data_IF_755918027164
#
_entry.id   IF_755918027164
#
_cell.length_a   1.000
_cell.length_b   1.000
_cell.length_c   1.000
_cell.angle_alpha   90.00
_cell.angle_beta   90.00
_cell.angle_gamma   90.00
#
_symmetry.space_group_name_H-M   'P 1'
#
loop_
_entity.id
_entity.type
_entity.pdbx_description
1 polymer ?
#
# COMPACT_ATOMS: atom_id res chain seq x y z
N UNK A 1 -37.52 42.10 46.30
CA UNK A 1 -37.58 41.36 44.82
C UNK A 1 -35.93 40.74 44.65
N UNK A 2 -36.32 39.55 44.18
CA UNK A 2 -34.92 38.46 43.91
C UNK A 2 -34.03 38.87 42.47
N UNK A 3 -32.76 39.47 43.14
CA UNK A 3 -32.02 39.13 41.96
C UNK A 3 -31.09 38.20 42.34
N UNK A 4 -31.53 37.04 41.41
CA UNK A 4 -30.67 35.16 41.52
C UNK A 4 -29.67 35.63 40.55
N UNK A 5 -28.41 35.90 40.28
CA UNK A 5 -27.45 35.97 39.31
C UNK A 5 -27.06 34.36 39.03
N UNK A 6 -27.64 34.08 38.19
CA UNK A 6 -26.63 32.96 37.44
C UNK A 6 -25.45 32.98 37.07
N UNK A 7 -24.12 32.64 37.79
CA UNK A 7 -22.76 32.64 37.46
C UNK A 7 -22.73 31.25 36.48
N UNK A 8 -23.14 31.16 35.14
CA UNK A 8 -22.47 30.52 34.28
C UNK A 8 -21.30 30.28 33.90
N UNK A 9 -20.45 29.30 34.72
CA UNK A 9 -18.72 29.34 34.31
C UNK A 9 -19.13 28.74 32.92
N UNK A 10 -18.17 29.21 32.03
CA UNK A 10 -17.85 28.56 30.80
C UNK A 10 -16.69 27.76 31.17
N UNK A 11 -17.29 27.06 29.89
CA UNK A 11 -15.91 26.13 29.39
C UNK A 11 -15.21 24.95 29.35
N UNK A 12 -14.90 24.19 30.57
CA UNK A 12 -14.56 22.79 30.81
C UNK A 12 -15.27 21.67 29.94
N UNK A 13 -16.45 21.57 29.15
CA UNK A 13 -16.87 20.32 28.61
C UNK A 13 -16.17 20.37 27.16
N UNK A 14 -15.29 21.01 26.42
CA UNK A 14 -15.13 21.04 25.24
C UNK A 14 -14.19 20.50 25.11
N UNK A 15 -12.86 20.69 25.96
CA UNK A 15 -11.63 20.35 26.22
C UNK A 15 -12.06 18.70 26.08
N UNK A 16 -12.75 18.13 27.20
CA UNK A 16 -12.37 16.80 27.00
C UNK A 16 -12.45 15.80 26.38
N UNK A 17 -13.90 16.75 25.43
CA UNK A 17 -14.50 16.06 24.60
C UNK A 17 -13.40 15.82 22.93
N UNK A 18 -12.73 17.07 23.17
CA UNK A 18 -11.62 17.04 21.52
C UNK A 18 -10.35 16.32 22.13
N UNK A 19 -10.19 15.53 23.27
CA UNK A 19 -8.66 14.56 23.51
C UNK A 19 -9.06 13.56 22.99
N UNK A 20 -10.40 13.18 23.60
CA UNK A 20 -10.87 11.47 23.47
C UNK A 20 -11.15 11.22 22.07
N UNK A 21 -11.86 12.67 21.01
CA UNK A 21 -11.99 12.42 20.01
C UNK A 21 -10.32 12.36 19.26
N UNK A 22 -9.69 12.71 19.57
CA UNK A 22 -8.16 12.66 19.21
C UNK A 22 -7.36 11.26 19.10
N UNK A 23 -7.74 10.99 20.12
CA UNK A 23 -6.65 9.68 20.85
C UNK A 23 -7.23 8.43 19.93
N UNK A 24 -8.92 8.63 19.26
CA UNK A 24 -9.53 7.38 19.01
C UNK A 24 -8.75 7.43 17.19
N UNK A 25 -8.77 8.68 17.02
CA UNK A 25 -8.65 8.89 15.57
C UNK A 25 -6.65 8.31 15.11
N UNK A 26 -6.26 8.83 16.70
CA UNK A 26 -4.53 7.78 16.50
C UNK A 26 -4.31 6.73 16.45
N UNK A 27 -5.57 6.04 17.22
CA UNK A 27 -5.22 4.44 17.03
C UNK A 27 -5.81 3.97 16.00
N UNK A 28 -6.66 4.20 15.13
CA UNK A 28 -7.48 4.18 13.74
C UNK A 28 -5.88 3.89 12.55
N UNK A 29 -5.11 5.17 12.95
CA UNK A 29 -4.32 5.23 11.93
C UNK A 29 -3.27 4.34 12.30
N UNK A 30 -2.77 4.16 13.50
CA UNK A 30 -2.08 2.80 13.77
C UNK A 30 -2.28 1.29 13.02
N UNK A 31 -3.23 1.23 13.48
CA UNK A 31 -3.96 0.04 13.50
C UNK A 31 -3.88 -0.25 11.90
N UNK A 32 -4.07 1.16 10.82
CA UNK A 32 -3.97 0.71 9.57
C UNK A 32 -2.95 1.06 9.07
N UNK A 33 -1.68 1.35 9.40
CA UNK A 33 -0.17 1.29 9.14
C UNK A 33 0.73 -0.08 9.67
N UNK A 34 0.09 -0.96 10.15
CA UNK A 34 0.26 -2.30 10.97
C UNK A 34 -0.20 -3.04 9.87
N UNK A 35 -1.58 -3.24 9.39
CA UNK A 35 -2.25 -3.37 8.66
C UNK A 35 -1.48 -3.82 6.92
N UNK A 36 -1.17 -2.28 6.82
CA UNK A 36 -0.34 -2.46 5.37
C UNK A 36 0.92 -2.70 5.04
N UNK A 37 1.73 -2.62 6.44
CA UNK A 37 3.14 -3.57 6.31
C UNK A 37 2.82 -4.44 6.35
N UNK A 38 2.10 -5.18 7.41
CA UNK A 38 1.81 -6.67 7.41
C UNK A 38 1.68 -7.44 5.40
N UNK A 39 0.72 -6.25 5.26
CA UNK A 39 -0.16 -6.60 3.71
C UNK A 39 1.05 -6.60 2.99
N UNK A 40 1.67 -5.67 3.07
CA UNK A 40 2.74 -5.82 1.97
C UNK A 40 3.94 -6.39 2.21
N UNK A 41 4.31 -7.07 3.42
CA UNK A 41 5.03 -7.65 3.48
C UNK A 41 4.33 -9.31 2.73
N UNK A 42 3.60 -9.65 2.93
CA UNK A 42 2.87 -10.89 2.78
C UNK A 42 2.67 -11.05 1.20
N UNK A 43 2.21 -10.00 0.88
CA UNK A 43 2.90 -9.83 -0.63
C UNK A 43 3.50 -9.76 -1.34
N UNK A 44 4.83 -9.00 -0.81
CA UNK A 44 6.78 -9.56 -0.92
C UNK A 44 7.14 -10.79 -0.81
N UNK A 45 6.45 -11.71 0.55
CA UNK A 45 6.37 -13.21 0.76
C UNK A 45 6.20 -13.61 -0.37
N UNK A 46 4.69 -13.79 -0.47
CA UNK A 46 3.77 -14.70 -1.57
C UNK A 46 4.77 -14.48 -3.25
N UNK A 47 5.08 -13.06 -3.65
CA UNK A 47 6.14 -12.77 -4.77
C UNK A 47 7.67 -13.93 -4.70
N UNK A 48 8.14 -13.43 -3.76
CA UNK A 48 9.73 -14.31 -3.17
C UNK A 48 9.31 -15.88 -3.45
N UNK A 49 8.27 -16.01 -2.56
CA UNK A 49 8.05 -17.57 -2.76
C UNK A 49 7.53 -18.40 -3.97
N UNK A 50 6.70 -17.39 -4.58
CA UNK A 50 6.24 -17.72 -6.36
C UNK A 50 7.69 -17.73 -6.91
N UNK A 51 8.89 -16.83 -6.83
CA UNK A 51 9.69 -16.74 -7.25
C UNK A 51 11.12 -17.86 -7.07
N UNK A 52 10.88 -18.59 -6.09
CA UNK A 52 11.77 -19.70 -5.94
C UNK A 52 10.95 -20.65 -5.80
N UNK A 53 9.46 -21.16 -6.01
CA UNK A 53 9.32 -22.30 -6.23
C UNK A 53 8.88 -22.13 -7.78
N UNK A 54 9.20 -21.20 -8.91
CA UNK A 54 9.14 -21.37 -10.07
C UNK A 54 9.80 -22.11 -10.79
N UNK A 55 9.34 -23.15 -12.02
CA UNK A 55 10.16 -23.75 -12.97
C UNK A 55 10.07 -22.72 -13.88
N UNK A 56 11.85 -22.38 -13.88
CA UNK A 56 12.52 -21.79 -14.46
C UNK A 56 12.95 -22.49 -15.79
N UNK A 57 12.63 -23.50 -15.80
CA UNK A 57 13.46 -24.72 -16.66
C UNK A 57 13.22 -24.15 -18.25
N UNK A 58 11.95 -23.21 -18.73
CA UNK A 58 11.49 -22.87 -19.96
C UNK A 58 12.07 -21.75 -20.78
N UNK A 59 12.86 -21.95 -21.47
CA UNK A 59 13.23 -20.70 -22.04
C UNK A 59 12.16 -19.98 -23.29
N UNK A 60 11.61 -18.90 -23.00
CA UNK A 60 10.50 -18.90 -23.82
C UNK A 60 9.79 -17.50 -22.80
N UNK A 61 8.80 -17.29 -23.86
CA UNK A 61 7.79 -15.97 -23.87
C UNK A 61 6.99 -15.78 -22.22
N UNK A 62 6.48 -17.26 -22.22
CA UNK A 62 5.71 -17.54 -20.87
C UNK A 62 6.67 -17.73 -19.95
N UNK A 63 7.79 -17.57 -19.47
CA UNK A 63 9.25 -17.50 -18.59
C UNK A 63 9.58 -15.87 -18.22
N UNK A 64 9.31 -15.47 -19.46
CA UNK A 64 9.67 -13.63 -18.99
C UNK A 64 7.82 -12.97 -18.65
N UNK A 65 6.63 -13.79 -18.94
CA UNK A 65 5.40 -13.22 -18.42
C UNK A 65 5.44 -13.95 -17.02
N UNK A 66 5.96 -14.77 -16.37
CA UNK A 66 5.71 -15.12 -14.93
C UNK A 66 6.51 -14.43 -14.20
N UNK A 67 7.51 -13.96 -14.90
CA UNK A 67 8.48 -13.31 -13.86
C UNK A 67 8.57 -11.71 -13.76
N UNK A 68 7.47 -11.06 -15.10
CA UNK A 68 7.17 -9.62 -14.72
C UNK A 68 5.84 -9.59 -13.69
N UNK A 69 5.33 -10.87 -13.55
CA UNK A 69 4.05 -10.99 -12.44
C UNK A 69 4.69 -11.45 -11.36
N UNK A 70 5.70 -11.87 -10.66
CA UNK A 70 6.02 -12.32 -10.09
C UNK A 70 7.17 -10.80 -9.60
N UNK A 71 7.26 -10.26 -10.25
CA UNK A 71 8.31 -8.67 -9.81
C UNK A 71 7.13 -7.87 -10.03
N UNK A 72 5.86 -7.91 -10.34
CA UNK A 72 5.18 -6.61 -10.45
C UNK A 72 4.58 -6.54 -8.83
N UNK A 73 4.13 -8.00 -8.12
CA UNK A 73 3.81 -8.49 -6.84
C UNK A 73 4.88 -7.93 -5.80
N UNK A 74 5.76 -8.38 -6.42
CA UNK A 74 7.59 -7.82 -5.01
C UNK A 74 7.11 -6.09 -4.84
N UNK A 75 7.15 -5.07 -6.15
CA UNK A 75 7.59 -4.28 -6.21
C UNK A 75 5.69 -3.66 -5.10
N UNK A 76 4.99 -3.75 -5.68
CA UNK A 76 2.96 -3.41 -5.04
C UNK A 76 3.16 -3.46 -3.46
N UNK A 77 4.18 -4.89 -3.20
CA UNK A 77 4.36 -5.55 -2.02
C UNK A 77 5.19 -4.49 -0.76
N UNK A 78 5.88 -4.09 -1.96
CA UNK A 78 7.33 -2.87 -1.30
C UNK A 78 6.72 -1.76 -0.93
N UNK A 79 5.50 -1.25 -2.03
CA UNK A 79 5.01 0.02 -2.41
C UNK A 79 4.13 -0.05 -0.51
N UNK A 80 3.07 -1.24 -0.41
CA UNK A 80 2.47 -0.97 0.15
C UNK A 80 2.77 -1.16 2.04
N UNK A 81 4.05 -2.04 2.09
CA UNK A 81 5.08 -1.89 2.78
C UNK A 81 5.67 -0.74 3.72
N UNK A 82 5.76 0.16 2.38
CA UNK A 82 6.96 1.86 2.78
C UNK A 82 5.67 2.90 2.91
N UNK A 83 4.18 2.50 2.34
CA UNK A 83 2.95 2.98 3.06
C UNK A 83 3.07 2.81 4.36
N UNK A 84 2.95 1.85 4.72
CA UNK A 84 2.73 1.73 6.27
C UNK A 84 3.34 1.99 6.83
N UNK A 85 5.10 1.92 6.60
CA UNK A 85 6.08 2.40 7.69
C UNK A 85 6.22 4.11 7.06
N UNK A 86 5.81 4.69 6.12
CA UNK A 86 5.83 6.14 6.28
C UNK A 86 5.01 6.92 6.76
N UNK A 87 3.39 6.17 7.41
CA UNK A 87 3.15 6.59 7.79
C UNK A 87 3.15 6.07 9.66
N UNK A 88 3.63 5.00 9.69
CA UNK A 88 4.40 4.98 11.50
C UNK A 88 5.12 6.37 11.59
N UNK A 89 5.78 6.67 10.42
CA UNK A 89 7.22 7.51 10.70
C UNK A 89 6.30 8.58 10.54
N UNK A 90 5.29 9.52 10.12
CA UNK A 90 4.45 10.28 9.73
C UNK A 90 5.80 11.37 8.85
N UNK A 91 6.07 10.29 7.94
CA UNK A 91 6.90 10.84 6.80
C UNK A 91 6.02 10.91 5.27
N UNK A 92 5.77 12.10 4.88
CA UNK A 92 4.24 12.17 4.37
C UNK A 92 5.28 12.24 2.90
N UNK A 93 6.26 12.49 2.54
CA UNK A 93 7.17 12.41 1.33
C UNK A 93 7.38 11.01 0.97
N UNK A 94 7.44 10.39 1.71
CA UNK A 94 7.55 8.86 1.64
C UNK A 94 6.64 7.85 0.77
N UNK A 95 5.11 8.29 1.39
CA UNK A 95 3.88 8.04 1.00
C UNK A 95 3.97 8.36 -0.37
N UNK A 96 4.37 9.41 -1.23
CA UNK A 96 4.46 10.17 -2.64
C UNK A 96 5.48 9.09 -3.56
N UNK A 97 6.56 8.91 -2.38
CA UNK A 97 7.49 8.20 -3.15
C UNK A 97 7.26 6.78 -3.19
N UNK A 98 6.60 5.59 -2.52
CA UNK A 98 6.06 4.28 -2.63
C UNK A 98 4.75 4.43 -3.47
N UNK A 99 4.14 5.51 -3.60
CA UNK A 99 2.46 5.77 -4.06
C UNK A 99 3.65 5.78 -5.65
N UNK A 100 4.27 6.79 -6.45
CA UNK A 100 5.03 6.87 -7.45
C UNK A 100 5.67 6.03 -7.99
N UNK A 101 6.47 4.99 -7.25
CA UNK A 101 7.41 3.95 -7.20
C UNK A 101 6.16 2.42 -7.94
N UNK A 102 4.79 2.18 -6.65
CA UNK A 102 4.18 1.40 -7.19
C UNK A 102 3.62 1.80 -8.90
N UNK A 103 3.01 3.12 -8.88
CA UNK A 103 1.90 3.88 -10.15
C UNK A 103 3.17 3.32 -11.11
N UNK A 104 4.47 3.71 -11.07
CA UNK A 104 5.39 3.33 -12.53
C UNK A 104 5.67 2.30 -12.96
N UNK A 105 5.68 1.31 -11.41
CA UNK A 105 6.33 -0.07 -12.08
C UNK A 105 5.00 -0.75 -12.46
N UNK A 106 3.79 -0.62 -12.00
CA UNK A 106 2.71 -1.13 -13.02
C UNK A 106 1.85 -0.40 -14.18
N UNK A 107 2.59 0.64 -14.85
CA UNK A 107 2.15 1.02 -15.20
C UNK A 107 3.40 0.31 -16.78
N UNK A 108 4.46 0.02 -16.32
CA UNK A 108 5.87 -0.25 -16.95
C UNK A 108 5.44 -2.47 -16.79
N UNK A 109 5.16 -2.33 -16.08
CA UNK A 109 4.69 -4.07 -15.96
C UNK A 109 3.53 -4.67 -16.79
N UNK A 110 2.21 -3.68 -16.92
CA UNK A 110 1.22 -3.62 -17.60
C UNK A 110 1.80 -3.46 -19.33
N UNK A 111 2.59 -2.83 -19.44
CA UNK A 111 2.99 -2.62 -20.57
C UNK A 111 3.66 -3.48 -21.45
N UNK A 112 4.78 -3.91 -20.91
CA UNK A 112 5.62 -5.95 -21.16
C UNK A 112 4.64 -6.98 -21.69
N UNK A 113 3.52 -6.99 -20.35
CA UNK A 113 2.53 -7.95 -20.70
C UNK A 113 1.91 -7.59 -21.72
N UNK A 114 1.41 -6.88 -21.83
CA UNK A 114 0.32 -6.23 -23.14
C UNK A 114 1.05 -6.47 -24.52
N UNK A 115 2.55 -6.22 -24.60
CA UNK A 115 3.31 -6.28 -26.06
C UNK A 115 3.78 -7.93 -25.85
N UNK A 116 4.00 -8.93 -24.80
CA UNK A 116 4.18 -9.95 -24.72
C UNK A 116 3.06 -11.33 -25.42
N UNK A 117 1.93 -10.84 -24.75
CA UNK A 117 1.09 -11.20 -25.21
C UNK A 117 0.40 -11.07 -26.87
N UNK A 118 0.54 -9.78 -27.24
CA UNK A 118 0.34 -9.82 -28.64
C UNK A 118 1.62 -10.23 -29.59
N UNK A 119 2.92 -10.58 -29.11
CA UNK A 119 4.02 -11.14 -29.58
C UNK A 119 3.91 -12.64 -30.09
N UNK A 120 3.47 -13.07 -28.64
CA UNK A 120 3.00 -14.69 -28.66
C UNK A 120 1.96 -15.03 -29.32
N UNK A 121 0.53 -14.45 -30.04
CA UNK A 121 -0.51 -14.59 -30.31
C UNK A 121 0.67 -14.34 -32.05
N UNK A 122 1.22 -13.74 -32.37
CA UNK A 122 1.66 -13.68 -33.74
C UNK A 122 2.81 -14.59 -34.12
N UNK A 123 3.49 -14.66 -33.03
CA UNK A 123 3.91 -16.53 -33.50
C UNK A 123 3.13 -17.71 -33.62
N UNK A 124 1.94 -17.75 -33.88
CA UNK A 124 1.34 -18.81 -33.76
C UNK A 124 1.08 -19.34 -35.48
N UNK A 125 1.05 -18.15 -35.66
CA UNK A 125 0.41 -17.62 -37.26
C UNK A 125 1.26 -17.45 -38.29
N UNK A 126 2.80 -18.19 -37.63
CA UNK A 126 3.65 -18.25 -39.11
C UNK A 126 4.88 -19.31 -39.10
#
# INVERSE_FOLDING_TARGET
>A
MRVGALIQLPGKSSTVSNSRAMLWRMNDLLWLAFLLVLLGAAVVGAGVHAALTGDWHHGGPVTALAYLVTFRRMVVGLALAGAGFALLANIPWLLWASACIGVGELLESSYYIGVLRYAGVTSIRS
#
